data_IF_751519326546
#
_entry.id   IF_751519326546
#
_cell.length_a   1.000
_cell.length_b   1.000
_cell.length_c   1.000
_cell.angle_alpha   90.00
_cell.angle_beta   90.00
_cell.angle_gamma   90.00
#
_symmetry.space_group_name_H-M   'P 1'
#
loop_
_entity.id
_entity.type
_entity.pdbx_description
1 polymer ?
#
# COMPACT_ATOMS: atom_id res chain seq x y z
N UNK A 1 -36.10 3.76 25.44
CA UNK A 1 -35.01 1.82 25.09
C UNK A 1 -34.96 2.29 24.25
N UNK A 2 -33.35 1.72 24.14
CA UNK A 2 -32.55 1.85 23.27
C UNK A 2 -32.55 1.00 21.93
N UNK A 3 -33.09 0.88 20.83
CA UNK A 3 -32.39 -0.26 20.04
C UNK A 3 -32.28 0.77 18.78
N UNK A 4 -30.96 0.11 18.70
CA UNK A 4 -29.89 -0.68 17.50
C UNK A 4 -30.42 -0.96 17.04
N UNK A 5 -30.53 -0.26 15.42
CA UNK A 5 -30.07 -1.63 14.38
C UNK A 5 -29.01 -0.93 12.98
N UNK A 6 -27.88 -1.50 13.40
CA UNK A 6 -26.83 -1.59 12.08
C UNK A 6 -27.80 -1.79 10.48
N UNK A 7 -27.58 -0.98 9.57
CA UNK A 7 -27.90 -0.94 8.11
C UNK A 7 -26.97 -1.68 7.69
N UNK A 8 -26.41 -3.00 7.39
CA UNK A 8 -25.82 -3.49 6.28
C UNK A 8 -25.96 -3.36 4.87
N UNK A 9 -24.92 -2.94 4.14
CA UNK A 9 -25.10 -2.55 2.88
C UNK A 9 -25.66 -3.81 1.95
N UNK A 10 -26.75 -3.65 1.11
CA UNK A 10 -27.48 -4.40 0.65
C UNK A 10 -26.60 -4.94 -0.66
N UNK A 11 -26.13 -6.16 -0.88
CA UNK A 11 -25.21 -7.24 -1.94
C UNK A 11 -26.25 -6.29 -3.00
N UNK A 12 -25.83 -6.45 -3.95
CA UNK A 12 -26.83 -6.13 -5.83
C UNK A 12 -26.59 -7.37 -6.23
N UNK A 13 -28.07 -7.76 -5.74
CA UNK A 13 -28.23 -8.65 -6.48
C UNK A 13 -29.45 -8.59 -7.61
N UNK A 14 -28.50 -9.04 -8.39
CA UNK A 14 -29.00 -9.21 -10.31
C UNK A 14 -30.04 -9.77 -10.46
N UNK A 15 -31.22 -9.96 -10.83
CA UNK A 15 -32.54 -11.10 -11.05
C UNK A 15 -31.96 -12.29 -12.07
N UNK A 16 -32.01 -13.09 -11.70
CA UNK A 16 -31.70 -14.61 -12.50
C UNK A 16 -32.53 -14.68 -13.82
N UNK A 17 -31.41 -14.86 -14.67
CA UNK A 17 -32.03 -15.08 -16.06
C UNK A 17 -32.65 -16.52 -16.51
N UNK A 18 -33.81 -16.54 -16.69
CA UNK A 18 -34.49 -17.57 -17.03
C UNK A 18 -34.18 -18.33 -18.16
N UNK A 19 -33.52 -19.73 -18.28
CA UNK A 19 -33.36 -20.46 -19.72
C UNK A 19 -33.72 -21.84 -19.31
N UNK A 20 -34.94 -22.19 -19.88
CA UNK A 20 -34.65 -23.97 -20.03
C UNK A 20 -34.20 -24.48 -18.53
N UNK A 21 -34.94 -24.91 -18.11
CA UNK A 21 -35.38 -25.99 -17.16
C UNK A 21 -34.48 -26.95 -16.66
N UNK A 22 -32.92 -26.42 -16.11
CA UNK A 22 -32.33 -27.38 -15.27
C UNK A 22 -31.37 -26.04 -14.39
N UNK A 23 -31.45 -26.23 -13.05
CA UNK A 23 -30.95 -25.59 -12.06
C UNK A 23 -29.67 -25.88 -12.33
N UNK A 24 -28.88 -25.34 -12.89
CA UNK A 24 -27.48 -25.42 -12.59
C UNK A 24 -27.26 -24.23 -11.35
N UNK A 25 -26.92 -24.90 -10.43
CA UNK A 25 -26.24 -24.00 -9.24
C UNK A 25 -24.77 -23.48 -9.82
N UNK A 26 -24.66 -22.48 -9.87
CA UNK A 26 -23.67 -22.07 -10.63
C UNK A 26 -22.77 -21.64 -8.80
N UNK A 27 -21.98 -22.35 -8.55
CA UNK A 27 -20.85 -21.88 -7.66
C UNK A 27 -20.52 -20.82 -8.35
N UNK A 28 -20.18 -19.79 -6.60
CA UNK A 28 -19.62 -18.91 -7.25
C UNK A 28 -18.33 -19.45 -7.75
N UNK A 29 -17.18 -18.71 -8.45
CA UNK A 29 -16.29 -18.98 -9.51
C UNK A 29 -15.33 -18.91 -7.82
N UNK A 30 -14.89 -20.02 -7.65
CA UNK A 30 -13.83 -20.14 -6.36
C UNK A 30 -12.58 -19.18 -6.45
N UNK A 31 -12.78 -18.18 -5.94
CA UNK A 31 -11.40 -17.48 -5.97
C UNK A 31 -10.03 -17.69 -5.70
N UNK A 32 -9.45 -18.60 -6.23
CA UNK A 32 -8.23 -18.53 -5.95
C UNK A 32 -7.05 -17.96 -5.34
N UNK A 33 -7.25 -17.80 -3.79
CA UNK A 33 -6.25 -17.44 -2.64
C UNK A 33 -4.95 -17.72 -2.74
N UNK A 34 -4.55 -17.00 -3.42
CA UNK A 34 -3.29 -16.96 -3.35
C UNK A 34 -2.59 -17.04 -1.89
N UNK A 35 -0.93 -17.84 -1.49
CA UNK A 35 -0.83 -17.43 -0.27
C UNK A 35 0.41 -16.45 0.09
N UNK A 36 0.39 -15.67 1.35
CA UNK A 36 1.21 -14.91 1.62
C UNK A 36 2.81 -14.68 0.98
N UNK A 37 3.18 -15.98 1.10
CA UNK A 37 4.55 -15.88 0.76
C UNK A 37 5.08 -15.90 -0.85
N UNK A 38 3.68 -16.49 -1.42
CA UNK A 38 4.00 -16.43 -3.14
C UNK A 38 3.38 -14.83 -3.19
N UNK A 39 2.41 -14.12 -2.94
CA UNK A 39 2.42 -13.14 -2.81
C UNK A 39 3.62 -11.90 -2.73
N UNK A 40 4.22 -12.35 -1.74
CA UNK A 40 5.42 -11.71 -1.22
C UNK A 40 6.81 -12.14 -2.37
N UNK A 41 6.97 -13.30 -3.07
CA UNK A 41 7.97 -13.42 -3.76
C UNK A 41 7.51 -12.85 -4.92
N UNK A 42 6.35 -12.18 -5.49
CA UNK A 42 5.92 -11.97 -6.62
C UNK A 42 6.32 -10.43 -6.34
N UNK A 43 6.16 -9.92 -5.68
CA UNK A 43 6.20 -8.35 -5.02
C UNK A 43 7.96 -7.93 -5.22
N UNK A 44 8.61 -9.10 -4.75
CA UNK A 44 10.05 -9.14 -4.53
C UNK A 44 10.92 -9.10 -5.79
N UNK A 45 10.57 -10.18 -7.02
CA UNK A 45 10.55 -10.62 -7.91
C UNK A 45 10.72 -8.91 -9.01
N UNK A 46 9.62 -8.34 -8.76
CA UNK A 46 9.44 -6.77 -9.15
C UNK A 46 9.72 -6.38 -9.33
N UNK A 47 10.28 -6.06 -7.97
CA UNK A 47 11.26 -5.15 -7.08
C UNK A 47 12.44 -5.01 -7.66
N UNK A 48 13.16 -6.69 -7.94
CA UNK A 48 14.03 -6.60 -8.07
C UNK A 48 14.64 -6.31 -9.90
N UNK A 49 13.08 -6.96 -10.59
CA UNK A 49 13.54 -6.31 -12.10
C UNK A 49 13.87 -5.15 -11.92
N UNK A 50 13.51 -3.94 -11.28
CA UNK A 50 13.96 -2.74 -11.34
C UNK A 50 12.65 -2.16 -12.34
N UNK A 51 11.70 -1.37 -12.09
CA UNK A 51 11.05 -0.02 -13.28
C UNK A 51 11.40 0.90 -12.65
N UNK A 52 12.48 1.61 -13.39
CA UNK A 52 13.22 2.89 -13.49
C UNK A 52 12.30 4.27 -14.06
N UNK A 53 10.92 3.54 -13.96
CA UNK A 53 10.49 4.83 -14.57
C UNK A 53 9.16 5.68 -13.49
N UNK A 54 9.14 4.93 -12.64
CA UNK A 54 8.23 5.35 -11.43
C UNK A 54 8.56 5.88 -10.49
N UNK A 55 9.95 5.92 -10.26
CA UNK A 55 10.93 7.20 -9.08
C UNK A 55 10.60 6.37 -7.59
N UNK A 56 10.52 5.23 -7.89
CA UNK A 56 10.34 4.13 -6.30
C UNK A 56 11.08 2.70 -6.57
N UNK A 57 11.43 2.32 -5.64
CA UNK A 57 11.55 0.64 -5.33
C UNK A 57 11.52 0.38 -3.91
N UNK A 58 11.41 -0.81 -4.16
CA UNK A 58 11.39 -1.45 -2.81
C UNK A 58 12.40 -2.91 -2.76
N UNK A 59 12.67 -3.78 -1.70
CA UNK A 59 13.24 -4.61 -1.73
C UNK A 59 13.07 -5.30 -0.46
N UNK A 60 13.92 -6.81 0.39
CA UNK A 60 14.10 -6.85 1.30
C UNK A 60 15.05 -6.14 2.36
N UNK A 61 14.60 -5.86 3.29
CA UNK A 61 15.60 -5.15 4.90
C UNK A 61 16.80 -5.95 4.56
N UNK A 62 16.41 -7.23 4.88
CA UNK A 62 17.65 -8.24 5.25
C UNK A 62 17.01 -9.81 4.32
N UNK A 63 18.22 -10.31 3.27
CA UNK A 63 18.46 -10.59 2.11
C UNK A 63 17.79 -12.28 2.38
N UNK A 64 18.34 -12.50 3.75
CA UNK A 64 18.07 -13.82 3.84
C UNK A 64 17.21 -13.94 5.52
N UNK A 65 16.06 -12.90 5.30
CA UNK A 65 15.08 -13.45 5.81
C UNK A 65 13.31 -14.02 4.85
N UNK A 66 14.02 -15.56 4.93
CA UNK A 66 12.64 -16.47 4.72
C UNK A 66 11.50 -15.86 4.80
N UNK A 67 11.13 -15.18 5.77
CA UNK A 67 9.64 -14.80 6.14
C UNK A 67 8.95 -13.62 5.28
N UNK A 68 9.91 -13.00 4.12
CA UNK A 68 9.86 -11.82 3.53
C UNK A 68 9.19 -10.71 4.43
N UNK A 69 9.15 -9.99 5.34
CA UNK A 69 8.41 -9.54 6.53
C UNK A 69 8.57 -8.19 6.74
N UNK A 70 10.44 -7.68 6.46
CA UNK A 70 10.59 -6.45 6.74
C UNK A 70 11.19 -5.99 5.13
N UNK A 71 10.63 -4.99 4.85
CA UNK A 71 10.77 -4.17 3.23
C UNK A 71 11.96 -2.91 3.39
N UNK A 72 12.51 -2.60 2.46
CA UNK A 72 12.94 -1.32 2.30
C UNK A 72 12.24 -0.54 1.32
N UNK A 73 11.76 0.81 1.53
CA UNK A 73 11.20 1.53 0.12
C UNK A 73 12.16 2.61 0.12
N UNK A 74 11.91 3.00 -1.57
CA UNK A 74 13.00 4.12 -1.70
C UNK A 74 12.02 5.13 -2.74
N UNK A 75 11.38 6.37 -2.43
CA UNK A 75 11.29 7.11 -3.32
C UNK A 75 12.12 8.01 -3.76
N UNK A 76 12.05 8.58 -5.00
CA UNK A 76 12.62 9.94 -5.33
C UNK A 76 12.01 10.73 -5.72
N UNK A 77 12.29 11.81 -4.87
CA UNK A 77 11.34 13.37 -4.63
C UNK A 77 10.82 13.56 -6.34
N UNK A 78 9.38 14.37 -6.36
CA UNK A 78 9.06 14.31 -7.73
C UNK A 78 9.25 15.79 -8.47
N UNK A 79 9.45 15.52 -9.32
CA UNK A 79 10.29 17.09 -9.82
C UNK A 79 8.84 18.12 -9.50
N UNK A 80 9.95 19.69 -9.47
CA UNK A 80 9.08 20.90 -9.53
C UNK A 80 8.22 20.71 -7.83
N UNK A 81 8.91 20.18 -7.16
CA UNK A 81 8.13 19.95 -5.47
C UNK A 81 9.84 20.46 -4.58
N UNK A 82 9.03 20.61 -3.53
CA UNK A 82 9.92 21.02 -2.64
C UNK A 82 10.78 19.52 -1.83
N UNK A 83 10.50 18.27 -2.38
CA UNK A 83 11.01 17.30 -2.48
C UNK A 83 12.27 16.48 -3.54
N UNK A 84 12.02 17.60 -4.37
CA UNK A 84 13.07 17.27 -5.76
C UNK A 84 14.41 17.06 -5.56
N UNK A 85 15.02 16.34 -6.37
CA UNK A 85 16.35 15.92 -6.08
C UNK A 85 17.07 15.44 -4.64
N UNK A 86 15.84 14.63 -3.82
CA UNK A 86 15.78 13.87 -2.38
C UNK A 86 15.69 12.49 -2.92
N UNK A 87 16.06 11.53 -2.08
CA UNK A 87 16.00 10.15 -1.67
C UNK A 87 15.07 9.96 -0.36
N UNK A 88 14.19 9.63 -0.04
CA UNK A 88 13.08 8.72 1.01
C UNK A 88 13.70 7.17 1.26
N UNK A 89 14.09 6.97 2.24
CA UNK A 89 14.01 5.65 2.44
C UNK A 89 12.64 5.40 3.59
N UNK A 90 12.24 4.12 3.16
CA UNK A 90 11.35 3.62 4.66
C UNK A 90 11.30 2.23 4.56
N UNK A 91 10.92 2.18 6.01
CA UNK A 91 10.32 0.53 6.24
C UNK A 91 9.15 0.31 6.00
N UNK A 92 9.04 -0.91 5.36
CA UNK A 92 7.50 -1.24 5.81
C UNK A 92 7.51 -2.90 6.39
N UNK A 93 6.95 -3.06 6.96
CA UNK A 93 6.61 -4.39 7.66
C UNK A 93 5.04 -5.19 7.22
N UNK A 94 5.26 -6.47 6.46
CA UNK A 94 4.19 -6.77 5.75
C UNK A 94 4.51 -8.06 7.16
N UNK A 95 3.35 -7.81 7.82
CA UNK A 95 2.74 -8.57 9.10
C UNK A 95 2.31 -10.07 8.66
N UNK A 96 1.86 -11.05 9.54
CA UNK A 96 1.26 -12.32 9.19
C UNK A 96 0.00 -12.27 8.16
N UNK A 97 -0.90 -11.25 8.49
CA UNK A 97 -1.80 -11.40 8.05
C UNK A 97 -1.40 -10.60 6.72
N UNK A 98 -1.20 -10.01 5.86
CA UNK A 98 -0.52 -9.72 4.61
C UNK A 98 -0.67 -11.03 3.65
N UNK A 99 -1.69 -10.55 2.43
CA UNK A 99 -2.40 -9.02 1.84
C UNK A 99 -3.49 -8.75 2.47
N UNK A 100 -4.25 -9.40 3.40
CA UNK A 100 -5.61 -9.19 3.61
C UNK A 100 -5.46 -8.06 5.00
N UNK A 101 -4.64 -7.60 5.95
CA UNK A 101 -4.23 -6.61 6.45
C UNK A 101 -3.17 -6.04 5.65
N UNK A 102 -3.12 -4.67 5.91
CA UNK A 102 -2.45 -3.90 5.87
C UNK A 102 -0.49 -3.73 6.46
N UNK A 103 0.16 -3.24 5.63
CA UNK A 103 1.29 -3.21 5.73
C UNK A 103 1.92 -2.07 6.83
N UNK A 104 2.62 -1.91 8.08
CA UNK A 104 3.25 -0.70 8.64
C UNK A 104 3.77 -0.10 8.00
N UNK A 105 4.32 1.35 7.42
CA UNK A 105 5.18 1.72 7.45
C UNK A 105 5.50 3.25 7.58
N UNK A 106 6.71 3.39 7.53
CA UNK A 106 7.21 4.32 8.25
C UNK A 106 8.28 4.75 7.47
N UNK A 107 8.61 6.16 7.51
CA UNK A 107 9.86 7.01 7.09
C UNK A 107 11.15 6.64 8.40
N UNK A 108 12.41 6.37 7.34
CA UNK A 108 13.57 6.27 7.85
C UNK A 108 13.90 7.71 7.70
N UNK A 109 13.55 8.55 6.37
CA UNK A 109 14.43 9.45 6.18
C UNK A 109 13.10 10.78 6.77
N UNK A 110 13.53 11.90 7.52
CA UNK A 110 13.24 12.68 7.71
C UNK A 110 11.75 13.31 6.70
N UNK A 111 10.55 13.69 6.72
CA UNK A 111 9.94 14.39 5.85
C UNK A 111 8.70 15.20 6.76
N UNK A 112 8.30 16.39 5.63
CA UNK A 112 7.44 16.86 6.24
C UNK A 112 6.49 16.79 5.35
N UNK A 113 5.30 16.17 5.56
CA UNK A 113 4.26 15.74 4.67
C UNK A 113 2.83 15.38 5.51
N UNK A 114 1.88 16.11 5.01
CA UNK A 114 0.37 15.77 6.02
C UNK A 114 0.10 14.48 6.49
N UNK A 115 0.63 13.31 5.47
CA UNK A 115 -0.38 12.13 6.03
C UNK A 115 1.46 11.70 7.23
N UNK A 116 2.69 12.27 7.27
CA UNK A 116 3.49 11.60 8.42
C UNK A 116 3.56 12.01 9.45
N UNK A 117 3.73 11.36 10.83
CA UNK A 117 3.58 12.12 12.22
C UNK A 117 5.28 12.29 12.48
N UNK A 118 5.66 12.99 13.54
CA UNK A 118 6.94 13.54 14.02
C UNK A 118 7.98 12.21 14.38
N UNK A 119 7.13 10.95 14.28
CA UNK A 119 8.04 9.79 14.14
C UNK A 119 8.76 8.99 13.05
N UNK A 120 7.99 9.92 11.65
CA UNK A 120 7.89 8.79 10.64
C UNK A 120 6.54 7.94 9.79
N UNK A 121 6.03 7.76 11.32
CA UNK A 121 4.86 6.51 10.55
C UNK A 121 3.87 7.44 10.20
N UNK A 122 3.48 6.56 8.88
CA UNK A 122 2.43 6.73 7.88
C UNK A 122 0.86 6.83 8.62
N UNK A 123 0.10 7.87 8.63
CA UNK A 123 -1.00 7.85 9.25
C UNK A 123 -2.22 6.81 8.67
N UNK A 124 -2.93 6.00 8.99
CA UNK A 124 -3.77 5.41 8.90
C UNK A 124 -4.71 5.62 7.77
N UNK A 125 -5.17 7.52 7.85
CA UNK A 125 -6.02 8.39 7.12
C UNK A 125 -5.64 8.34 5.82
N UNK A 126 -4.54 8.17 5.23
CA UNK A 126 -4.00 7.71 4.10
C UNK A 126 -4.79 7.35 3.04
N UNK A 127 -5.64 7.56 2.22
CA UNK A 127 -6.22 6.93 1.10
C UNK A 127 -6.01 5.16 1.35
N UNK A 128 -4.90 4.67 0.53
CA UNK A 128 -4.42 3.61 0.03
C UNK A 128 -4.55 2.57 1.54
N UNK A 129 -3.91 3.14 2.64
CA UNK A 129 -3.27 2.51 3.70
C UNK A 129 -4.74 2.59 4.57
N UNK A 130 -6.13 3.93 4.65
CA UNK A 130 -7.03 3.49 4.91
C UNK A 130 -8.37 2.84 4.58
N UNK A 131 -8.55 2.95 3.45
CA UNK A 131 -9.22 1.97 2.83
C UNK A 131 -8.38 0.72 1.74
N UNK A 132 -7.46 -0.13 2.93
CA UNK A 132 -6.86 -1.41 2.43
C UNK A 132 -7.68 -2.17 1.67
N UNK A 133 -6.59 -2.87 0.29
CA UNK A 133 -7.64 -4.04 -0.29
C UNK A 133 -6.35 -4.76 -0.32
N UNK A 134 -6.60 -6.29 -0.64
CA UNK A 134 -5.61 -7.66 -0.65
C UNK A 134 -5.06 -7.38 -1.75
N UNK A 135 -5.22 -6.71 -2.60
CA UNK A 135 -5.10 -6.58 -4.48
C UNK A 135 -3.67 -5.09 -4.39
N UNK A 136 -3.36 -4.29 -3.27
CA UNK A 136 -2.65 -3.21 -3.29
C UNK A 136 -1.37 -4.34 -2.75
N UNK A 137 -0.02 -3.03 -3.23
CA UNK A 137 1.23 -3.70 -2.98
C UNK A 137 2.06 -3.12 -2.55
N UNK A 138 3.18 -3.14 -2.06
CA UNK A 138 4.12 -2.31 -1.77
C UNK A 138 4.63 -1.43 -2.66
N UNK A 139 4.38 -1.57 -3.91
CA UNK A 139 4.42 -0.31 -4.84
C UNK A 139 3.13 0.26 -5.21
N UNK A 140 1.73 -0.02 -4.56
CA UNK A 140 0.58 0.66 -4.48
C UNK A 140 1.01 1.97 -3.60
N UNK A 141 1.74 1.50 -2.56
CA UNK A 141 1.65 2.45 -1.22
C UNK A 141 2.97 2.93 -1.60
N UNK A 142 4.23 3.08 -2.38
CA UNK A 142 4.84 3.78 -2.48
C UNK A 142 5.04 5.13 -3.94
N UNK A 143 3.89 4.22 -4.85
CA UNK A 143 3.31 5.13 -5.55
C UNK A 143 2.15 6.53 -5.03
N UNK A 144 1.61 5.72 -4.04
CA UNK A 144 0.63 6.61 -3.35
C UNK A 144 1.19 7.95 -2.60
N UNK A 145 2.38 7.34 -1.91
CA UNK A 145 3.21 8.23 -0.94
C UNK A 145 3.81 9.20 -2.36
N UNK A 146 3.73 8.47 -2.75
CA UNK A 146 5.15 9.79 -4.40
C UNK A 146 4.04 10.78 -4.65
N UNK A 147 2.40 10.45 -4.99
CA UNK A 147 2.01 11.19 -5.72
C UNK A 147 1.46 12.76 -4.40
N UNK A 148 1.50 11.90 -3.03
CA UNK A 148 1.15 12.58 -2.01
C UNK A 148 2.07 13.81 -1.79
N UNK A 149 3.32 13.60 -2.24
CA UNK A 149 4.24 14.60 -2.71
C UNK A 149 4.26 15.62 -3.09
N UNK A 150 3.47 15.22 -4.50
CA UNK A 150 3.29 15.99 -5.60
C UNK A 150 1.87 16.81 -5.43
N UNK A 151 0.97 16.72 -4.19
CA UNK A 151 -0.31 17.10 -3.99
C UNK A 151 -0.22 18.55 -3.71
N UNK A 152 -1.21 19.96 -3.91
CA UNK A 152 -0.96 20.99 -3.13
C UNK A 152 -1.11 21.24 -2.24
N UNK A 153 -1.27 20.53 -1.27
CA UNK A 153 -1.15 20.30 0.00
C UNK A 153 0.29 20.34 0.55
N UNK A 154 0.87 19.45 -0.24
CA UNK A 154 2.57 19.09 0.31
C UNK A 154 3.40 19.89 -0.49
N UNK A 155 3.09 19.76 -2.14
CA UNK A 155 4.57 20.27 -2.43
C UNK A 155 5.25 21.32 -1.95
N UNK A 156 4.74 22.13 -1.30
CA UNK A 156 5.39 23.43 -1.24
C UNK A 156 5.82 23.64 0.45
N UNK A 157 5.84 22.38 0.84
CA UNK A 157 6.29 22.04 2.50
C UNK A 157 7.55 22.47 2.52
N UNK A 158 8.19 23.43 3.61
CA UNK A 158 9.62 22.86 3.93
C UNK A 158 9.88 21.91 4.63
N UNK A 159 11.23 21.40 4.11
CA UNK A 159 11.10 20.05 4.34
C UNK A 159 12.68 20.32 5.07
N UNK A 160 12.99 19.11 5.77
CA UNK A 160 14.09 19.03 7.04
C UNK A 160 15.60 19.06 5.76
N UNK A 161 16.59 19.17 6.64
CA UNK A 161 17.53 19.32 5.89
C UNK A 161 17.86 17.97 5.36
N UNK A 162 18.55 17.94 4.16
CA UNK A 162 18.55 16.50 3.59
C UNK A 162 19.38 15.22 3.77
N UNK A 163 19.03 14.48 4.32
CA UNK A 163 19.37 13.35 4.36
C UNK A 163 19.29 13.12 6.18
N UNK A 164 18.53 14.10 6.64
CA UNK A 164 18.27 13.51 8.22
C UNK A 164 17.21 12.06 8.42
N UNK A 165 17.80 11.94 9.25
CA UNK A 165 16.97 10.48 9.57
C UNK A 165 16.19 10.96 11.34
N UNK A 166 14.99 10.02 11.08
CA UNK A 166 14.15 10.25 12.38
C UNK A 166 15.14 8.98 13.35
#
# INVERSE_FOLDING_TARGET
LKHSHSQARAAFLQPPFEEGGTVHRRFPPMAVVVPRSFRLLDELEKGQKGDATNGVSWGLAHGDDITLTEWTGTIFGPPGTAFENRIYCLTLTCGPKYPDAVPEVRFATQINMGCVDGRGAVKPTLGVIGHWRREYTVETILDNLRREMASSANRKLSQPPEGASY
#
